data_IF_400245699619
#
_entry.id   IF_400245699619
#
_cell.length_a   1.000
_cell.length_b   1.000
_cell.length_c   1.000
_cell.angle_alpha   90.00
_cell.angle_beta   90.00
_cell.angle_gamma   90.00
#
_symmetry.space_group_name_H-M   'P 1'
#
loop_
_entity.id
_entity.type
_entity.pdbx_description
1 polymer ?
#
# COMPACT_ATOMS: atom_id res chain seq x y z
N UNK A 1 -25.75 39.01 -16.71
CA UNK A 1 -25.09 38.87 -15.19
C UNK A 1 -25.51 37.16 -14.79
N UNK A 2 -24.22 36.52 -15.16
CA UNK A 2 -24.45 35.21 -14.71
C UNK A 2 -24.53 34.61 -13.08
N UNK A 3 -25.28 34.51 -12.59
CA UNK A 3 -25.13 33.94 -11.20
C UNK A 3 -24.53 32.89 -10.72
N UNK A 4 -23.49 33.99 -10.14
CA UNK A 4 -22.30 32.89 -9.42
C UNK A 4 -22.92 31.79 -8.38
N UNK A 5 -22.79 30.43 -8.80
CA UNK A 5 -22.95 29.64 -7.79
C UNK A 5 -22.04 29.41 -6.67
N UNK A 6 -22.61 29.18 -5.63
CA UNK A 6 -22.19 29.12 -3.99
C UNK A 6 -21.16 28.07 -3.75
N UNK A 7 -19.92 28.33 -4.13
CA UNK A 7 -19.12 26.92 -3.98
C UNK A 7 -19.16 25.99 -2.51
N UNK A 8 -19.08 24.74 -3.02
CA UNK A 8 -19.36 23.57 -1.60
C UNK A 8 -18.40 24.05 -0.67
N UNK A 9 -18.32 24.45 0.43
CA UNK A 9 -17.44 24.66 1.16
C UNK A 9 -17.08 22.88 2.04
N UNK A 10 -15.89 22.82 1.80
CA UNK A 10 -15.25 21.36 2.59
C UNK A 10 -14.97 21.41 3.81
N UNK A 11 -15.61 21.12 4.84
CA UNK A 11 -14.68 20.58 6.13
C UNK A 11 -13.47 19.81 6.14
N UNK A 12 -12.12 20.21 6.50
CA UNK A 12 -10.83 19.47 6.29
C UNK A 12 -11.58 18.18 6.53
N UNK A 13 -11.06 16.97 5.96
CA UNK A 13 -11.37 15.48 6.64
C UNK A 13 -10.21 14.63 6.83
N UNK A 14 -10.21 14.35 8.07
CA UNK A 14 -8.95 12.96 8.20
C UNK A 14 -9.20 11.91 7.55
N UNK A 15 -8.76 11.40 6.45
CA UNK A 15 -8.66 10.23 5.52
C UNK A 15 -8.22 8.86 6.56
N UNK A 16 -7.25 9.51 7.34
CA UNK A 16 -6.09 8.56 7.85
C UNK A 16 -7.18 7.74 9.70
N UNK A 17 -8.08 9.03 9.97
CA UNK A 17 -9.05 9.00 11.00
C UNK A 17 -10.32 7.95 10.52
N UNK A 18 -10.53 8.36 9.36
CA UNK A 18 -11.69 7.88 8.86
C UNK A 18 -11.46 5.95 8.48
N UNK A 19 -10.43 5.69 7.89
CA UNK A 19 -10.08 4.57 7.80
C UNK A 19 -9.20 3.72 8.71
N UNK A 20 -9.30 4.14 10.11
CA UNK A 20 -8.65 3.22 11.24
C UNK A 20 -10.33 3.33 11.75
N UNK A 21 -10.97 3.80 11.81
CA UNK A 21 -12.24 3.24 12.19
C UNK A 21 -12.92 1.79 12.41
N UNK A 22 -13.18 1.50 13.93
CA UNK A 22 -13.77 0.10 13.78
C UNK A 22 -15.19 0.35 13.66
N UNK A 23 -15.79 -0.93 13.29
CA UNK A 23 -17.30 -1.01 13.51
C UNK A 23 -17.97 -0.99 15.09
N UNK A 24 -17.00 -1.22 16.06
CA UNK A 24 -17.24 -0.75 17.22
C UNK A 24 -17.68 0.94 17.52
N UNK A 25 -16.59 1.57 16.78
CA UNK A 25 -16.84 3.26 16.90
C UNK A 25 -17.87 3.91 16.42
N UNK A 26 -18.93 2.87 15.56
CA UNK A 26 -20.11 2.70 14.92
C UNK A 26 -20.95 4.12 15.62
N UNK A 27 -21.48 5.26 15.30
CA UNK A 27 -23.07 5.83 15.66
C UNK A 27 -23.74 5.09 14.89
N UNK A 28 -25.19 4.40 15.56
CA UNK A 28 -26.15 4.08 14.91
C UNK A 28 -27.00 5.24 14.00
N UNK A 29 -26.86 6.44 14.68
CA UNK A 29 -27.57 7.55 14.48
C UNK A 29 -26.88 7.87 12.48
N UNK A 30 -25.60 7.31 12.26
CA UNK A 30 -25.27 7.95 10.97
C UNK A 30 -25.44 7.21 10.09
N UNK A 31 -25.80 5.69 10.24
CA UNK A 31 -25.98 4.45 9.59
C UNK A 31 -27.17 4.53 9.20
N UNK A 32 -28.41 4.70 10.52
CA UNK A 32 -29.68 5.65 9.56
C UNK A 32 -29.83 6.72 8.54
N UNK A 33 -29.24 7.35 8.73
CA UNK A 33 -29.04 8.62 7.94
C UNK A 33 -28.45 7.90 6.31
N UNK A 34 -27.57 7.30 6.57
CA UNK A 34 -27.16 6.63 5.33
C UNK A 34 -28.30 5.95 4.24
N UNK A 35 -29.55 5.27 5.30
CA UNK A 35 -30.29 4.81 4.58
C UNK A 35 -31.68 5.84 3.94
N UNK A 36 -31.64 7.38 4.40
CA UNK A 36 -32.47 7.89 4.30
C UNK A 36 -32.51 9.07 3.38
N UNK A 37 -31.18 8.89 2.89
CA UNK A 37 -31.26 10.52 1.83
C UNK A 37 -31.03 9.98 1.10
N UNK A 38 -31.16 8.38 -0.06
CA UNK A 38 -31.84 8.56 -1.24
C UNK A 38 -30.71 8.66 -2.14
N UNK A 39 -29.68 8.97 -2.18
CA UNK A 39 -27.98 8.97 -3.01
C UNK A 39 -27.71 7.75 -3.46
N UNK A 40 -28.03 7.74 -5.13
CA UNK A 40 -27.11 6.53 -5.49
C UNK A 40 -25.76 5.80 -5.43
N UNK A 41 -25.14 5.76 -4.38
CA UNK A 41 -24.24 5.35 -4.49
C UNK A 41 -23.64 3.85 -4.68
N UNK A 42 -23.22 3.88 -5.78
CA UNK A 42 -22.80 2.38 -6.32
C UNK A 42 -21.68 1.98 -5.70
N UNK A 43 -21.31 0.44 -4.75
CA UNK A 43 -20.22 0.15 -4.74
C UNK A 43 -19.67 -0.60 -5.76
N UNK A 44 -18.49 -0.13 -6.03
CA UNK A 44 -17.25 -1.09 -6.71
C UNK A 44 -16.38 -1.93 -5.77
N UNK A 45 -16.03 -2.97 -6.28
CA UNK A 45 -15.11 -3.85 -5.92
C UNK A 45 -13.65 -3.65 -6.66
N UNK A 46 -12.38 -3.73 -5.92
CA UNK A 46 -11.45 -4.02 -6.28
C UNK A 46 -10.62 -5.03 -6.15
N UNK A 47 -10.12 -5.91 -6.96
CA UNK A 47 -9.15 -7.32 -6.88
C UNK A 47 -7.69 -6.96 -7.23
N UNK A 48 -6.80 -7.31 -6.19
CA UNK A 48 -5.43 -7.25 -6.59
C UNK A 48 -4.47 -8.24 -6.28
N UNK A 49 -3.60 -8.55 -7.25
CA UNK A 49 -3.33 -10.02 -7.19
C UNK A 49 -2.02 -9.13 -6.93
N UNK A 50 -1.27 -9.76 -5.77
CA UNK A 50 0.42 -9.29 -6.34
C UNK A 50 1.25 -10.73 -5.59
N UNK A 51 1.43 -11.37 -6.55
CA UNK A 51 2.50 -13.05 -5.83
C UNK A 51 0.91 -14.22 -5.81
N UNK A 52 1.62 -14.32 -4.57
CA UNK A 52 0.82 -15.28 -3.97
C UNK A 52 -0.49 -14.34 -2.75
N UNK A 53 -0.28 -13.05 -2.85
CA UNK A 53 -1.28 -12.31 -2.18
C UNK A 53 -2.39 -11.68 -3.16
N UNK A 54 -4.05 -12.03 -2.59
CA UNK A 54 -4.57 -11.59 -2.82
C UNK A 54 -5.59 -10.46 -2.03
N UNK A 55 -5.57 -9.76 -2.80
CA UNK A 55 -7.10 -8.28 -1.77
C UNK A 55 -7.89 -8.24 -2.44
N UNK A 56 -9.02 -7.64 -1.94
CA UNK A 56 -10.39 -6.91 -2.41
C UNK A 56 -10.72 -5.81 -1.47
N UNK A 57 -10.62 -4.61 -2.14
CA UNK A 57 -11.25 -3.30 -1.42
C UNK A 57 -12.28 -3.39 -2.03
N UNK A 58 -13.54 -3.04 -1.12
CA UNK A 58 -14.75 -2.53 -1.38
C UNK A 58 -15.04 -1.42 -1.18
N UNK A 59 -15.12 -0.46 -2.05
CA UNK A 59 -15.99 1.00 -1.42
C UNK A 59 -16.84 1.66 -2.42
N UNK A 60 -17.57 2.98 -2.04
CA UNK A 60 -18.21 3.22 -2.49
C UNK A 60 -17.92 4.33 -3.40
N UNK A 61 -18.48 4.15 -4.99
CA UNK A 61 -18.32 4.89 -5.70
C UNK A 61 -19.57 6.06 -5.80
N UNK A 62 -19.34 7.41 -5.87
CA UNK A 62 -20.43 8.50 -6.25
C UNK A 62 -20.16 8.23 -7.37
N UNK A 63 -21.57 8.21 -8.14
CA UNK A 63 -21.86 8.54 -9.91
C UNK A 63 -21.32 9.79 -9.79
N UNK A 64 -20.92 10.67 -10.96
CA UNK A 64 -20.75 11.94 -11.18
C UNK A 64 -22.09 12.98 -11.26
N UNK A 65 -22.41 13.44 -9.97
CA UNK A 65 -23.26 13.97 -9.96
C UNK A 65 -22.80 15.35 -11.37
N UNK A 66 -23.60 15.70 -12.05
CA UNK A 66 -23.57 16.33 -13.37
C UNK A 66 -23.17 17.46 -13.36
N UNK A 67 -22.50 17.81 -12.10
CA UNK A 67 -22.48 19.49 -11.64
C UNK A 67 -21.60 19.43 -10.54
N UNK A 68 -20.00 19.29 -10.17
CA UNK A 68 -19.18 19.91 -8.87
C UNK A 68 -18.76 21.07 -9.66
N UNK A 69 -19.33 22.11 -9.50
CA UNK A 69 -18.43 23.38 -10.08
C UNK A 69 -16.75 23.77 -10.04
N UNK A 70 -16.57 24.38 -10.61
CA UNK A 70 -14.72 23.74 -10.18
C UNK A 70 -14.33 25.11 -9.49
N UNK A 71 -14.94 25.19 -8.12
CA UNK A 71 -14.78 26.49 -7.43
C UNK A 71 -13.99 26.29 -6.45
N UNK A 72 -12.69 26.31 -6.21
CA UNK A 72 -12.07 26.55 -5.08
C UNK A 72 -10.32 26.56 -4.78
N UNK A 73 -9.84 27.32 -5.26
CA UNK A 73 -8.33 28.07 -5.03
C UNK A 73 -7.84 27.89 -3.59
N UNK A 74 -9.21 28.28 -3.13
CA UNK A 74 -9.44 28.74 -1.21
C UNK A 74 -8.77 26.98 -0.73
N UNK A 75 -9.65 26.20 -1.26
CA UNK A 75 -10.11 24.62 -0.70
C UNK A 75 -8.50 23.99 -0.74
N UNK A 76 -7.65 23.93 -2.08
CA UNK A 76 -5.86 23.74 -2.00
C UNK A 76 -5.78 23.70 -0.80
N UNK A 77 -5.08 24.50 0.08
CA UNK A 77 -4.35 24.57 1.53
C UNK A 77 -5.15 23.68 2.47
N UNK A 78 -5.96 23.33 2.92
CA UNK A 78 -6.96 22.62 3.90
C UNK A 78 -6.72 20.94 3.45
N UNK A 79 -6.72 20.91 2.20
CA UNK A 79 -6.66 19.56 1.49
C UNK A 79 -5.62 19.29 1.30
N UNK A 80 -4.33 19.75 1.06
CA UNK A 80 -3.15 19.52 1.46
C UNK A 80 -2.54 18.64 1.73
N UNK A 81 -3.07 18.25 3.33
CA UNK A 81 -2.55 17.55 4.18
C UNK A 81 -3.24 15.70 4.39
N UNK A 82 -4.64 16.24 3.87
CA UNK A 82 -5.30 15.23 3.87
C UNK A 82 -5.01 14.33 2.21
N UNK A 83 -4.90 14.90 1.19
CA UNK A 83 -4.14 14.61 0.09
C UNK A 83 -2.88 13.99 0.83
N UNK A 84 -1.96 14.55 1.26
CA UNK A 84 -0.50 13.84 1.38
C UNK A 84 -0.93 12.76 2.27
N UNK A 85 -1.54 12.99 3.17
CA UNK A 85 -2.06 11.42 4.26
C UNK A 85 -2.09 10.52 3.21
N UNK A 86 -3.59 10.51 2.26
CA UNK A 86 -3.56 9.54 1.01
C UNK A 86 -2.98 9.12 0.17
N UNK A 87 -2.16 10.02 -0.35
CA UNK A 87 -0.81 9.50 -1.31
C UNK A 87 -0.25 8.62 -0.33
N UNK A 88 0.33 9.07 0.89
CA UNK A 88 1.65 8.55 1.71
C UNK A 88 0.66 6.61 1.96
N UNK A 89 -0.62 6.58 2.42
CA UNK A 89 -0.93 5.42 2.29
C UNK A 89 -1.12 4.53 1.22
N UNK A 90 -1.89 4.91 -0.28
CA UNK A 90 -1.68 4.77 -1.06
C UNK A 90 -0.35 4.53 -1.55
N UNK A 91 0.41 5.24 -1.57
CA UNK A 91 2.23 4.75 -1.66
C UNK A 91 2.81 3.56 -0.92
N UNK A 92 2.65 3.37 0.68
CA UNK A 92 2.38 2.59 1.69
C UNK A 92 1.97 0.76 0.48
N UNK A 93 1.18 1.03 0.30
CA UNK A 93 -0.58 0.10 -0.05
C UNK A 93 0.48 -0.30 -1.80
N UNK A 94 1.28 0.32 -2.38
CA UNK A 94 1.67 0.60 -3.77
C UNK A 94 3.00 -0.68 -3.29
N UNK A 95 3.86 0.08 -2.57
CA UNK A 95 5.23 -0.52 -2.40
C UNK A 95 4.95 -2.14 -1.99
N UNK A 96 4.24 -2.66 -0.86
CA UNK A 96 3.93 -3.43 -0.46
C UNK A 96 3.62 -4.62 -1.66
N UNK A 97 2.53 -4.08 -2.08
CA UNK A 97 1.92 -4.98 -3.35
C UNK A 97 3.24 -5.01 -4.51
N UNK A 98 3.95 -4.30 -4.80
CA UNK A 98 5.06 -4.41 -5.38
C UNK A 98 6.13 -5.32 -5.09
N UNK A 99 6.93 -5.21 -3.83
CA UNK A 99 7.44 -6.15 -3.47
C UNK A 99 6.61 -7.66 -3.47
N UNK A 100 5.64 -8.14 -3.37
CA UNK A 100 4.57 -9.02 -2.81
C UNK A 100 4.79 -10.01 -4.49
N UNK A 101 4.26 -8.90 -5.33
CA UNK A 101 4.81 -9.38 -6.95
C UNK A 101 6.04 -9.43 -7.38
N UNK A 102 6.61 -9.08 -7.06
CA UNK A 102 8.09 -9.30 -7.17
C UNK A 102 9.45 -10.44 -6.85
N UNK A 103 8.81 -10.41 -5.47
CA UNK A 103 9.80 -11.03 -4.51
C UNK A 103 9.18 -12.54 -4.17
N UNK A 104 10.54 -13.01 -3.31
CA UNK A 104 9.95 -14.34 -2.98
C UNK A 104 10.94 -15.06 -1.36
N UNK A 105 10.66 -16.10 -1.08
CA UNK A 105 11.62 -16.13 0.34
C UNK A 105 13.10 -16.84 -0.30
N UNK A 106 13.34 -16.62 -1.64
CA UNK A 106 14.69 -17.01 -2.29
C UNK A 106 15.69 -15.66 -2.66
N UNK A 107 14.82 -14.43 -2.01
CA UNK A 107 15.23 -13.25 -2.36
C UNK A 107 15.90 -12.82 -1.08
N UNK A 108 16.14 -11.36 -0.94
CA UNK A 108 17.54 -10.98 -0.07
C UNK A 108 16.63 -9.75 0.71
N UNK A 109 16.53 -9.39 1.76
CA UNK A 109 16.69 -8.73 3.04
C UNK A 109 18.10 -8.19 3.38
N UNK A 110 18.07 -6.94 3.29
CA UNK A 110 19.90 -6.11 3.49
C UNK A 110 18.88 -4.99 3.97
N UNK A 111 19.93 -5.11 5.33
CA UNK A 111 19.82 -3.28 6.23
C UNK A 111 21.47 -3.48 6.16
N UNK A 112 22.10 -2.20 5.75
CA UNK A 112 23.17 -1.60 5.53
C UNK A 112 23.00 -0.30 6.52
N UNK A 113 24.05 0.10 7.31
CA UNK A 113 24.53 0.91 8.21
C UNK A 113 25.69 1.68 7.71
N UNK A 114 26.35 2.49 8.53
CA UNK A 114 27.44 3.25 8.52
C UNK A 114 28.31 3.18 9.56
N UNK A 115 29.68 2.76 9.67
CA UNK A 115 30.77 3.32 10.25
C UNK A 115 30.85 4.77 10.50
N UNK A 116 31.34 5.17 11.73
CA UNK A 116 31.78 6.56 11.78
C UNK A 116 32.47 7.46 10.75
N UNK A 117 33.47 6.98 10.45
CA UNK A 117 33.85 7.12 9.04
C UNK A 117 33.88 7.63 8.06
N UNK A 118 32.18 6.85 7.74
CA UNK A 118 31.95 6.82 6.51
C UNK A 118 30.23 7.68 6.73
N UNK A 119 30.05 8.28 7.74
CA UNK A 119 28.52 8.52 7.79
C UNK A 119 28.25 10.03 7.10
N UNK A 120 27.34 9.74 6.12
CA UNK A 120 26.89 10.57 5.57
C UNK A 120 26.54 12.42 6.46
N UNK A 121 26.88 13.41 6.25
CA UNK A 121 26.54 14.45 6.88
C UNK A 121 25.19 14.93 7.13
N UNK A 122 25.17 15.14 8.28
CA UNK A 122 23.31 15.35 9.00
C UNK A 122 22.69 15.93 7.75
N UNK A 123 21.30 15.58 7.08
CA UNK A 123 20.45 15.77 6.44
C UNK A 123 20.62 15.93 4.65
N UNK A 124 22.19 15.02 4.85
CA UNK A 124 22.37 15.23 3.19
C UNK A 124 21.95 13.67 2.89
N UNK A 125 20.57 13.50 2.42
CA UNK A 125 19.99 12.48 1.87
C UNK A 125 20.75 12.19 0.66
N UNK A 126 21.29 13.01 -0.35
CA UNK A 126 21.93 12.53 -1.67
C UNK A 126 23.30 11.99 -1.18
N UNK A 127 23.98 12.46 -0.46
CA UNK A 127 25.14 11.58 0.05
C UNK A 127 24.88 10.10 0.04
N UNK A 128 24.22 9.61 0.75
CA UNK A 128 23.42 8.14 1.46
C UNK A 128 22.89 8.00 0.36
N UNK A 129 21.81 8.22 -0.48
CA UNK A 129 21.81 7.80 -2.14
C UNK A 129 23.03 7.18 -2.49
N UNK A 130 23.78 8.27 -2.72
CA UNK A 130 24.23 7.81 -4.11
C UNK A 130 25.47 6.66 -3.77
N UNK A 131 26.03 6.33 -2.14
CA UNK A 131 25.94 5.26 -1.38
C UNK A 131 25.44 4.00 -1.78
N UNK A 132 24.26 4.04 -1.65
CA UNK A 132 23.15 2.94 -2.35
C UNK A 132 23.56 2.36 -3.95
N UNK A 133 23.66 3.68 -4.52
CA UNK A 133 24.19 3.27 -5.93
C UNK A 133 24.97 3.32 -6.56
N UNK A 134 26.53 3.35 -5.34
CA UNK A 134 27.68 3.07 -5.03
C UNK A 134 27.76 1.45 -5.33
N UNK A 135 26.96 1.10 -4.18
CA UNK A 135 26.77 -0.15 -4.02
C UNK A 135 25.75 -0.99 -5.01
N UNK A 136 24.73 -0.92 -5.74
CA UNK A 136 24.23 -1.90 -7.05
C UNK A 136 25.02 -1.68 -8.07
N UNK A 137 25.90 -0.61 -8.44
CA UNK A 137 26.72 -0.96 -9.32
C UNK A 137 28.20 -1.75 -9.15
N UNK A 138 28.33 -1.86 -7.65
CA UNK A 138 29.39 -3.04 -7.81
C UNK A 138 28.59 -4.52 -8.03
N UNK A 139 27.36 -4.82 -7.30
CA UNK A 139 26.54 -6.10 -7.42
C UNK A 139 26.18 -6.03 -8.12
N UNK A 140 25.68 -5.24 -9.49
CA UNK A 140 25.50 -5.44 -11.05
C UNK A 140 26.95 -5.88 -11.61
N UNK A 141 27.88 -5.10 -11.29
CA UNK A 141 29.50 -6.07 -11.82
C UNK A 141 29.76 -7.30 -11.47
N UNK A 142 29.37 -7.53 -10.23
CA UNK A 142 30.05 -8.88 -9.79
C UNK A 142 28.94 -9.82 -10.76
N UNK A 143 27.64 -9.37 -10.99
CA UNK A 143 26.53 -9.93 -11.86
C UNK A 143 26.96 -10.31 -13.00
N UNK A 144 27.06 -9.21 -13.69
CA UNK A 144 27.98 -9.26 -15.39
C UNK A 144 28.69 -10.26 -15.28
N UNK A 145 29.89 -10.22 -14.12
CA UNK A 145 30.55 -11.16 -14.41
C UNK A 145 30.48 -12.88 -14.41
N UNK A 146 28.97 -12.69 -13.89
CA UNK A 146 28.72 -14.41 -13.71
C UNK A 146 27.86 -14.84 -14.57
N UNK A 147 27.34 -13.62 -15.65
CA UNK A 147 26.31 -13.75 -16.79
C UNK A 147 24.81 -13.59 -16.44
N UNK A 148 24.76 -12.95 -14.92
CA UNK A 148 23.41 -12.78 -14.11
C UNK A 148 22.92 -11.66 -14.97
N UNK A 149 21.81 -10.94 -15.31
CA UNK A 149 21.25 -9.65 -15.27
C UNK A 149 21.05 -8.78 -14.22
N UNK A 150 20.88 -7.56 -14.48
CA UNK A 150 20.65 -6.32 -13.68
C UNK A 150 20.67 -6.89 -12.43
N UNK A 151 20.82 -6.62 -11.10
CA UNK A 151 19.59 -6.54 -10.36
C UNK A 151 18.69 -5.77 -9.85
N UNK A 152 17.74 -6.47 -9.58
CA UNK A 152 16.14 -5.93 -9.10
C UNK A 152 15.96 -5.63 -7.41
N UNK A 153 15.29 -4.82 -7.33
CA UNK A 153 15.52 -4.49 -6.01
C UNK A 153 14.55 -2.81 -5.90
N UNK A 154 14.17 -3.04 -4.79
CA UNK A 154 13.41 -1.70 -3.88
C UNK A 154 14.15 -1.56 -2.69
N UNK A 155 14.37 0.24 -2.59
CA UNK A 155 15.08 0.30 -1.28
C UNK A 155 14.39 1.57 -0.78
N UNK A 156 14.61 1.54 0.60
CA UNK A 156 14.53 3.08 1.34
C UNK A 156 15.95 3.41 1.92
N UNK A 157 15.90 4.92 2.47
CA UNK A 157 17.28 5.27 3.25
C UNK A 157 16.25 5.91 4.21
N UNK A 158 16.45 5.91 5.40
CA UNK A 158 16.22 5.92 6.67
C UNK A 158 17.12 6.76 7.54
N UNK A 159 16.88 8.14 8.06
CA UNK A 159 17.56 8.57 9.00
C UNK A 159 16.24 9.90 9.95
N UNK A 160 16.68 9.37 11.05
CA UNK A 160 16.02 10.57 11.90
C UNK A 160 16.46 10.99 13.37
N UNK A 161 17.35 12.37 13.27
CA UNK A 161 18.00 12.80 14.33
C UNK A 161 17.37 12.80 15.82
N UNK A 162 16.09 13.26 15.27
CA UNK A 162 15.25 13.91 16.23
C UNK A 162 14.95 12.49 17.38
N UNK A 163 15.01 11.36 16.97
CA UNK A 163 14.92 10.14 17.46
C UNK A 163 16.37 8.86 17.17
N UNK A 164 17.28 9.76 17.36
CA UNK A 164 18.87 9.06 17.35
C UNK A 164 18.60 7.91 16.05
N UNK A 165 18.06 7.88 15.38
CA UNK A 165 18.16 7.00 14.28
C UNK A 165 19.03 7.29 13.23
N UNK A 166 20.39 7.14 13.05
CA UNK A 166 21.27 6.82 12.27
C UNK A 166 21.29 6.63 10.53
N UNK A 167 21.87 6.59 9.82
CA UNK A 167 21.61 6.97 8.57
C UNK A 167 21.63 5.40 8.26
N UNK A 168 20.60 4.78 7.90
CA UNK A 168 20.67 3.91 7.13
C UNK A 168 19.71 3.26 6.20
N UNK A 169 19.95 2.24 5.53
CA UNK A 169 18.99 1.64 4.39
C UNK A 169 18.40 -0.01 4.46
N UNK A 170 17.53 0.02 4.37
CA UNK A 170 16.59 -1.13 3.98
C UNK A 170 16.45 -1.83 2.78
N UNK A 171 16.86 -2.94 2.32
CA UNK A 171 16.70 -2.76 0.62
C UNK A 171 16.54 -4.80 0.62
N UNK A 172 15.22 -4.43 -0.10
CA UNK A 172 14.89 -5.99 -0.89
C UNK A 172 15.48 -6.03 -2.54
N UNK A 173 15.76 -7.22 -2.55
CA UNK A 173 16.90 -7.30 -3.60
C UNK A 173 16.50 -8.96 -3.98
N UNK A 174 16.60 -9.23 -5.48
CA UNK A 174 16.69 -10.21 -6.00
C UNK A 174 17.80 -11.78 -5.60
N UNK A 175 17.74 -12.64 -5.46
CA UNK A 175 18.77 -13.90 -4.46
C UNK A 175 19.62 -14.48 -5.47
N UNK A 176 19.57 -14.03 -6.64
CA UNK A 176 19.86 -14.95 -7.68
C UNK A 176 21.80 -14.56 -7.67
N UNK A 177 22.38 -13.92 -6.72
CA UNK A 177 23.52 -14.05 -6.24
C UNK A 177 23.83 -14.40 -4.54
N UNK A 178 25.44 -15.11 -4.10
CA UNK A 178 25.58 -15.56 -3.17
C UNK A 178 25.31 -14.37 -2.17
N UNK A 179 24.75 -14.24 -1.01
CA UNK A 179 24.63 -13.23 0.12
C UNK A 179 25.75 -12.61 0.42
N UNK A 180 27.44 -13.37 0.76
CA UNK A 180 28.51 -12.91 1.42
C UNK A 180 29.02 -11.87 0.06
N UNK A 181 28.68 -12.35 -1.16
CA UNK A 181 29.35 -11.84 -2.23
C UNK A 181 28.49 -10.17 -2.29
N UNK A 182 27.64 -10.25 -1.95
CA UNK A 182 26.58 -9.29 -2.02
C UNK A 182 26.44 -8.39 -1.18
N UNK A 183 26.63 -8.59 0.22
CA UNK A 183 27.26 -8.31 1.76
C UNK A 183 28.67 -7.38 1.13
N UNK A 184 29.49 -7.88 0.76
CA UNK A 184 30.86 -7.66 0.46
C UNK A 184 30.90 -6.27 -0.65
N UNK A 185 29.98 -6.17 -1.29
CA UNK A 185 29.41 -4.84 -2.07
C UNK A 185 29.43 -4.05 -1.84
N UNK A 186 28.79 -3.91 -0.09
CA UNK A 186 28.53 -2.31 0.78
C UNK A 186 30.41 -2.60 1.53
N UNK A 187 30.86 -0.89 1.29
CA UNK A 187 32.06 -0.82 2.32
C UNK A 187 31.68 0.69 2.59
N UNK A 188 30.95 0.79 3.35
CA UNK A 188 30.28 2.01 4.14
C UNK A 188 30.42 1.54 5.58
N UNK A 189 30.37 0.36 6.08
CA UNK A 189 29.95 -0.35 7.48
C UNK A 189 30.89 -2.19 7.13
N UNK A 190 31.22 -2.40 8.50
CA UNK A 190 31.38 -3.87 8.68
C UNK A 190 30.03 -4.52 9.44
N UNK A 191 29.29 -3.67 9.80
CA UNK A 191 28.38 -4.21 10.27
C UNK A 191 26.67 -4.41 9.85
N UNK A 192 26.60 -4.84 9.01
CA UNK A 192 25.53 -5.32 7.99
C UNK A 192 24.48 -6.11 8.16
N UNK A 193 23.64 -6.48 7.85
CA UNK A 193 22.63 -7.50 7.95
C UNK A 193 22.21 -7.93 6.32
N UNK A 194 22.75 -9.22 5.91
CA UNK A 194 22.16 -9.98 4.76
C UNK A 194 21.22 -10.96 4.85
N UNK A 195 20.14 -11.25 5.06
CA UNK A 195 19.24 -12.08 5.00
C UNK A 195 18.23 -13.38 3.87
N UNK A 196 18.01 -14.16 3.72
CA UNK A 196 16.47 -14.14 3.05
C UNK A 196 15.60 -13.76 3.33
N UNK A 197 14.50 -13.10 2.68
CA UNK A 197 13.33 -12.78 2.60
C UNK A 197 12.51 -14.10 3.68
N UNK A 198 11.38 -13.79 4.80
CA UNK A 198 10.68 -14.87 5.21
C UNK A 198 9.29 -14.15 5.13
N UNK A 199 8.40 -15.19 4.51
CA UNK A 199 6.76 -14.70 4.15
C UNK A 199 6.40 -15.74 5.37
N UNK A 200 5.53 -14.37 5.66
CA UNK A 200 4.43 -15.03 6.64
C UNK A 200 3.21 -15.37 6.36
N UNK A 201 1.98 -15.31 6.71
CA UNK A 201 0.46 -15.32 6.22
C UNK A 201 -0.10 -14.23 5.45
N UNK A 202 0.84 -12.91 5.65
CA UNK A 202 0.63 -11.85 5.06
C UNK A 202 1.84 -11.60 3.89
N UNK A 203 2.23 -12.39 3.21
CA UNK A 203 3.21 -12.59 2.24
C UNK A 203 4.78 -11.79 2.85
N UNK A 204 5.60 -11.06 2.14
CA UNK A 204 6.20 -9.89 2.48
C UNK A 204 5.98 -8.49 3.15
N UNK A 205 4.75 -8.60 3.37
CA UNK A 205 4.01 -7.41 3.83
C UNK A 205 4.56 -6.88 5.36
N UNK A 206 4.41 -7.64 6.29
CA UNK A 206 5.54 -7.19 7.59
C UNK A 206 6.74 -6.85 6.99
N UNK A 207 7.51 -6.96 6.35
CA UNK A 207 9.23 -6.44 6.11
C UNK A 207 9.24 -5.29 5.08
N UNK A 208 7.82 -5.22 3.84
CA UNK A 208 7.72 -4.00 3.56
C UNK A 208 7.13 -3.18 3.89
N UNK A 209 6.37 -2.67 5.22
CA UNK A 209 6.18 -2.31 6.07
C UNK A 209 7.32 -1.31 6.75
N UNK A 210 8.27 -2.17 6.99
CA UNK A 210 9.86 -1.45 7.38
C UNK A 210 10.70 -0.57 6.31
N UNK A 211 9.97 -0.56 4.79
CA UNK A 211 10.12 0.15 4.23
C UNK A 211 9.78 1.67 3.97
N UNK A 212 8.79 1.73 4.23
CA UNK A 212 8.00 3.01 4.30
C UNK A 212 7.47 3.75 5.54
N UNK A 213 7.25 3.01 7.18
CA UNK A 213 6.84 3.60 8.09
C UNK A 213 7.58 4.86 8.56
N UNK A 214 8.71 4.90 8.21
CA UNK A 214 9.45 6.35 8.18
C UNK A 214 8.20 7.68 8.29
N UNK A 215 8.56 8.51 9.34
CA UNK A 215 7.95 9.62 10.01
C UNK A 215 8.15 10.86 9.37
N UNK A 216 9.39 11.21 9.05
CA UNK A 216 9.66 12.97 9.40
C UNK A 216 10.67 12.94 7.42
N UNK A 217 9.34 12.79 6.98
CA UNK A 217 10.30 13.04 5.59
C UNK A 217 10.15 14.38 5.13
N UNK A 218 11.01 14.80 4.21
CA UNK A 218 11.09 16.22 3.64
C UNK A 218 9.99 16.54 2.16
N UNK A 219 9.11 17.55 2.43
CA UNK A 219 7.94 17.00 1.36
C UNK A 219 8.69 17.05 -0.04
N UNK A 220 9.49 16.53 -0.33
CA UNK A 220 9.85 16.45 -2.12
C UNK A 220 10.68 15.10 -1.73
N UNK A 221 10.94 14.21 -0.90
CA UNK A 221 11.71 13.20 -1.27
C UNK A 221 10.77 11.86 -1.64
N UNK A 222 11.37 11.02 -2.21
CA UNK A 222 11.14 10.26 -2.48
C UNK A 222 11.08 9.10 -1.48
N UNK A 223 9.87 7.96 -1.63
CA UNK A 223 9.56 7.28 -0.02
C UNK A 223 10.38 6.17 -0.02
N UNK A 224 10.31 5.46 -1.57
CA UNK A 224 11.32 4.54 -1.83
C UNK A 224 11.71 4.60 -3.76
N UNK A 225 12.64 3.37 -3.72
CA UNK A 225 13.42 3.51 -5.05
C UNK A 225 13.28 2.08 -5.12
N UNK A 226 13.35 2.08 -7.10
CA UNK A 226 13.27 0.49 -6.83
C UNK A 226 14.01 0.63 -8.26
N UNK A 227 14.41 -0.46 -8.87
CA UNK A 227 15.00 -1.13 -10.43
C UNK A 227 14.20 -0.72 -11.05
N UNK A 228 14.58 -0.92 -12.39
CA UNK A 228 13.14 -0.66 -13.98
C UNK A 228 12.99 -2.27 -13.74
N UNK A 229 11.95 -2.54 -14.47
CA UNK A 229 11.71 -3.78 -15.01
C UNK A 229 10.87 -4.84 -13.74
N UNK A 230 10.57 -4.10 -12.55
CA UNK A 230 9.21 -4.63 -11.94
C UNK A 230 8.07 -4.89 -12.13
N UNK A 231 7.50 -5.94 -11.93
CA UNK A 231 6.07 -6.15 -12.60
C UNK A 231 5.17 -5.44 -11.92
N UNK A 232 4.16 -4.52 -11.99
CA UNK A 232 3.19 -4.18 -11.24
C UNK A 232 1.96 -4.86 -10.97
N UNK A 233 1.72 -4.71 -10.12
CA UNK A 233 0.26 -5.68 -9.20
C UNK A 233 -0.60 -5.76 -10.34
N UNK A 234 -1.43 -7.06 -10.69
CA UNK A 234 -2.71 -7.12 -11.44
C UNK A 234 -3.92 -6.68 -10.67
N UNK A 235 -4.55 -5.67 -11.35
CA UNK A 235 -5.85 -4.62 -10.77
C UNK A 235 -6.87 -4.52 -11.64
N UNK A 236 -7.83 -5.26 -11.00
CA UNK A 236 -9.12 -5.45 -11.94
C UNK A 236 -10.47 -4.45 -10.75
N UNK A 237 -11.35 -3.97 -11.50
CA UNK A 237 -11.85 -3.31 -10.78
C UNK A 237 -13.74 -3.66 -11.79
N UNK A 238 -14.44 -4.29 -10.88
CA UNK A 238 -15.87 -4.53 -11.16
C UNK A 238 -16.51 -3.85 -10.03
N UNK A 239 -17.46 -2.93 -11.31
CA UNK A 239 -18.65 -1.81 -11.07
C UNK A 239 -19.77 -2.21 -10.72
N UNK A 240 -20.43 -2.14 -9.50
CA UNK A 240 -22.07 -1.78 -9.63
C UNK A 240 -22.55 -3.56 -9.57
N UNK A 241 -22.13 -4.74 -9.37
CA UNK A 241 -22.91 -5.64 -9.62
C UNK A 241 -22.07 -6.90 -9.43
N UNK A 242 -22.09 -8.18 -9.27
CA UNK A 242 -21.12 -9.31 -9.07
C UNK A 242 -21.84 -10.37 -9.88
N UNK A 243 -21.44 -11.00 -10.39
CA UNK A 243 -22.31 -12.71 -11.30
C UNK A 243 -22.49 -13.08 -9.98
N UNK A 244 -23.61 -13.82 -9.97
CA UNK A 244 -23.87 -14.94 -8.84
C UNK A 244 -23.74 -16.35 -8.92
N UNK A 245 -23.76 -17.72 -7.98
CA UNK A 245 -23.78 -18.60 -8.73
C UNK A 245 -25.00 -19.40 -9.37
N UNK A 246 -26.35 -18.58 -9.42
CA UNK A 246 -27.39 -18.92 -10.55
C UNK A 246 -27.20 -18.37 -11.50
N UNK A 247 -26.67 -19.17 -13.00
CA UNK A 247 -26.96 -18.64 -14.33
C UNK A 247 -26.97 -17.59 -14.79
N UNK A 248 -26.67 -16.90 -15.49
CA UNK A 248 -27.24 -15.64 -15.72
C UNK A 248 -27.67 -14.38 -14.70
N UNK A 249 -27.43 -14.64 -13.20
CA UNK A 249 -27.85 -14.12 -12.24
C UNK A 249 -26.77 -13.18 -12.22
N UNK A 250 -27.03 -11.54 -11.15
CA UNK A 250 -26.53 -10.58 -10.75
C UNK A 250 -26.67 -10.13 -9.79
N UNK A 251 -26.15 -9.89 -8.79
CA UNK A 251 -26.50 -9.17 -7.32
C UNK A 251 -25.82 -7.68 -7.28
N UNK A 252 -25.92 -6.52 -7.13
CA UNK A 252 -25.30 -5.52 -6.27
C UNK A 252 -24.52 -5.73 -5.39
N UNK A 253 -22.98 -5.11 -5.69
CA UNK A 253 -22.29 -5.42 -4.55
C UNK A 253 -22.76 -4.58 -3.28
N UNK A 254 -23.00 -3.74 -3.37
CA UNK A 254 -23.81 -2.83 -2.04
C UNK A 254 -25.03 -4.07 -1.20
N UNK A 255 -25.60 -4.77 -1.68
CA UNK A 255 -25.99 -6.08 -1.01
C UNK A 255 -25.18 -6.65 -0.16
N UNK A 256 -24.57 -6.80 -0.94
CA UNK A 256 -23.19 -7.76 -0.37
C UNK A 256 -22.28 -7.12 0.61
N UNK A 257 -22.42 -5.95 0.54
CA UNK A 257 -21.79 -4.66 1.81
C UNK A 257 -22.71 -4.93 2.86
N UNK A 258 -24.00 -4.70 3.08
CA UNK A 258 -25.39 -4.76 3.93
C UNK A 258 -24.46 -6.23 4.91
N UNK A 259 -24.54 -6.90 4.13
CA UNK A 259 -24.02 -9.09 5.49
C UNK A 259 -22.81 -8.41 5.14
N UNK A 260 -21.53 -7.45 4.34
CA UNK A 260 -20.23 -7.81 5.24
C UNK A 260 -20.25 -6.83 6.42
N UNK A 261 -20.90 -5.98 6.22
CA UNK A 261 -20.56 -4.70 7.63
C UNK A 261 -21.09 -5.62 8.67
N UNK A 262 -21.42 -6.20 8.99
CA UNK A 262 -22.19 -7.25 10.22
C UNK A 262 -20.90 -7.63 11.24
N UNK A 263 -19.67 -7.88 10.58
CA UNK A 263 -18.31 -8.20 11.33
C UNK A 263 -17.56 -9.38 10.34
N UNK A 264 -16.66 -9.53 10.90
CA UNK A 264 -15.24 -10.31 10.03
C UNK A 264 -15.90 -11.86 9.58
N UNK A 265 -16.64 -12.06 10.24
CA UNK A 265 -16.89 -13.79 10.07
C UNK A 265 -17.79 -13.68 8.84
N UNK A 266 -18.82 -12.17 8.66
CA UNK A 266 -19.68 -12.01 7.69
C UNK A 266 -18.87 -12.17 5.81
N UNK A 267 -17.56 -11.30 6.30
CA UNK A 267 -16.56 -10.75 5.17
C UNK A 267 -15.94 -12.00 5.08
N UNK A 268 -15.32 -12.88 5.70
CA UNK A 268 -14.46 -14.02 5.73
C UNK A 268 -15.45 -15.28 4.55
N UNK A 269 -16.50 -15.39 4.87
CA UNK A 269 -17.70 -16.97 4.57
C UNK A 269 -17.87 -15.81 3.13
N UNK A 270 -18.41 -15.20 2.82
CA UNK A 270 -18.46 -14.11 1.20
C UNK A 270 -17.13 -14.11 0.37
N UNK A 271 -16.12 -13.96 1.18
CA UNK A 271 -14.77 -13.65 0.24
C UNK A 271 -14.32 -15.72 -0.31
N UNK A 272 -14.57 -16.29 1.06
CA UNK A 272 -14.50 -17.81 0.50
C UNK A 272 -15.36 -18.16 -0.88
N UNK A 273 -16.26 -17.70 -1.06
CA UNK A 273 -17.33 -18.01 -1.51
C UNK A 273 -17.00 -17.48 -3.14
N UNK A 274 -16.46 -16.29 -2.61
CA UNK A 274 -16.24 -15.60 -4.66
C UNK A 274 -15.15 -15.78 -4.86
N UNK A 275 -14.00 -16.39 -3.85
CA UNK A 275 -12.39 -17.19 -4.08
C UNK A 275 -12.44 -17.96 -3.57
N UNK A 276 -12.50 -19.17 -4.18
CA UNK A 276 -12.84 -20.33 -3.32
C UNK A 276 -11.03 -21.36 -3.12
N UNK A 277 -10.34 -20.67 -4.47
CA UNK A 277 -9.07 -20.94 -4.73
C UNK A 277 -7.92 -20.49 -3.78
N UNK A 278 -8.81 -19.41 -3.38
CA UNK A 278 -7.55 -18.41 -1.99
C UNK A 278 -8.33 -18.88 -0.20
N UNK A 279 -7.48 -19.07 0.61
CA UNK A 279 -7.61 -18.80 1.85
C UNK A 279 -7.53 -17.53 2.41
N UNK A 280 -9.04 -17.40 3.18
CA UNK A 280 -8.65 -15.68 4.07
C UNK A 280 -7.83 -15.61 4.90
N UNK A 281 -7.21 -14.49 5.13
CA UNK A 281 -6.10 -14.12 5.91
C UNK A 281 -6.54 -13.30 7.36
N UNK A 282 -7.23 -11.99 6.35
CA UNK A 282 -7.54 -11.16 7.54
C UNK A 282 -8.57 -9.88 6.76
N UNK A 283 -9.23 -8.97 7.18
CA UNK A 283 -10.19 -7.89 6.74
C UNK A 283 -10.49 -6.66 7.64
N UNK A 284 -10.61 -5.76 7.16
CA UNK A 284 -10.85 -4.56 7.70
C UNK A 284 -12.11 -3.92 7.17
N UNK A 285 -13.17 -3.43 8.68
CA UNK A 285 -14.58 -2.76 7.98
C UNK A 285 -14.29 -1.20 8.53
N UNK A 286 -14.38 -0.64 7.58
CA UNK A 286 -14.56 0.94 8.09
C UNK A 286 -15.34 1.71 7.98
N UNK A 287 -15.86 2.40 8.44
CA UNK A 287 -17.17 3.27 8.31
C UNK A 287 -16.72 4.65 8.29
N UNK A 288 -16.57 5.47 7.50
CA UNK A 288 -16.34 6.82 7.13
C UNK A 288 -17.63 8.00 7.13
N UNK A 289 -17.60 8.34 8.54
CA UNK A 289 -17.93 9.27 8.67
C UNK A 289 -18.49 10.43 7.97
N UNK A 290 -17.73 10.85 6.85
CA UNK A 290 -17.77 12.19 6.31
C UNK A 290 -18.91 11.88 5.36
N UNK A 291 -18.76 10.59 4.35
CA UNK A 291 -19.95 9.78 3.46
C UNK A 291 -20.68 9.53 3.84
N UNK A 292 -20.80 8.89 4.96
CA UNK A 292 -21.71 7.67 5.60
C UNK A 292 -21.50 6.26 5.10
N UNK A 293 -20.48 5.69 4.34
CA UNK A 293 -19.94 4.54 3.64
C UNK A 293 -19.25 4.20 4.43
N UNK A 294 -19.33 2.45 4.19
CA UNK A 294 -18.64 1.53 4.58
C UNK A 294 -17.16 1.48 3.68
N UNK A 295 -16.03 0.88 4.00
CA UNK A 295 -15.22 0.33 3.11
C UNK A 295 -14.58 -0.71 3.55
N UNK A 296 -14.75 -2.05 2.70
CA UNK A 296 -14.42 -3.73 3.41
C UNK A 296 -12.95 -3.83 2.67
N UNK A 297 -11.54 -4.29 3.00
CA UNK A 297 -10.53 -4.67 2.43
C UNK A 297 -10.40 -6.34 3.12
N UNK A 298 -10.27 -7.03 2.06
CA UNK A 298 -10.34 -8.38 3.07
C UNK A 298 -8.73 -8.80 2.19
N UNK A 299 -7.88 -9.46 3.39
CA UNK A 299 -6.47 -10.42 2.63
C UNK A 299 -6.49 -11.81 2.50
N UNK A 300 -6.02 -12.30 1.29
CA UNK A 300 -6.59 -13.60 0.72
C UNK A 300 -5.07 -14.44 0.64
N UNK A 301 -4.91 -15.06 0.74
CA UNK A 301 -3.72 -15.84 -0.01
C UNK A 301 -4.29 -17.04 -0.74
N UNK A 302 -3.47 -17.26 -1.83
CA UNK A 302 -3.31 -18.58 -2.82
C UNK A 302 -2.99 -19.63 -2.38
N UNK A 303 -4.28 -20.38 -2.37
CA UNK A 303 -4.08 -21.83 -1.42
C UNK A 303 -2.65 -22.82 -2.29
N UNK A 304 -2.36 -23.02 -1.29
CA UNK A 304 -1.03 -24.18 -1.92
C UNK A 304 -1.75 -25.56 -2.52
N UNK A 305 -1.50 -25.81 -3.72
CA UNK A 305 -1.84 -27.15 -4.16
C UNK A 305 -0.93 -28.12 -3.52
N UNK A 306 -1.60 -29.02 -2.71
CA UNK A 306 -0.92 -30.23 -2.00
C UNK A 306 -0.31 -31.08 -2.93
#
# INVERSE_FOLDING_TARGET
>A
MAKRKKGMTFIPYDYEAAYNKSLEDMNEFFVEQMFKHGKKVVYALKEIRAGDQFEVEIYPQFKKMDEVPPEGRSIKKDNDKAQRNLNDKNARKYVERLINENFTDRDLWLTFTYDNEHLPPDGDIDAAIKNVQKFIRRVNYQRKKRGLPNARYVYVTAYNPTEEIRWHHHIVMDGDMDMDVVEGCWKQSSRNEVRRLQKDENGLTGMAKYIVEEKNRVKSEKRWNSSQGLRDPDIKVVHSKRPTAKAGGYKKIGTYVETMRKGHEQVREQMLEWYPDFDFTDAGIYYNDFNSMFYIRARMRKRRQQ
#
